data_IF_058766385324
#
_entry.id   IF_058766385324
#
_cell.length_a   1.000
_cell.length_b   1.000
_cell.length_c   1.000
_cell.angle_alpha   90.00
_cell.angle_beta   90.00
_cell.angle_gamma   90.00
#
_symmetry.space_group_name_H-M   'P 1'
#
loop_
_entity.id
_entity.type
_entity.pdbx_description
1 polymer ?
#
# COMPACT_ATOMS: atom_id res chain seq x y z
N UNK A 1 0.58 47.62 20.83
CA UNK A 1 -0.97 47.21 20.59
C UNK A 1 -2.06 46.21 20.79
N UNK A 2 -3.12 46.48 20.93
CA UNK A 2 -3.55 45.21 21.52
C UNK A 2 -4.01 44.34 20.53
N UNK A 3 -4.44 42.90 21.06
CA UNK A 3 -4.63 41.59 20.27
C UNK A 3 -6.53 41.54 20.05
N UNK A 4 -6.61 41.32 19.12
CA UNK A 4 -8.28 40.95 18.69
C UNK A 4 -7.93 39.45 18.09
N UNK A 5 -8.23 38.80 19.37
CA UNK A 5 -9.17 37.33 18.58
C UNK A 5 -10.24 37.34 18.63
N UNK A 6 -10.80 36.71 17.05
CA UNK A 6 -12.23 36.30 16.84
C UNK A 6 -12.37 35.12 16.85
N UNK A 7 -13.09 34.55 17.87
CA UNK A 7 -13.67 33.38 17.90
C UNK A 7 -14.64 33.18 16.33
N UNK A 8 -14.68 32.34 15.61
CA UNK A 8 -15.28 31.85 14.68
C UNK A 8 -15.65 30.18 15.03
N UNK A 9 -17.45 30.10 15.51
CA UNK A 9 -17.46 28.68 15.66
C UNK A 9 -17.68 28.00 14.33
N UNK A 10 -17.70 27.04 14.38
CA UNK A 10 -17.91 25.68 13.20
C UNK A 10 -19.51 25.97 13.11
N UNK A 11 -19.98 25.67 11.81
CA UNK A 11 -20.91 25.23 11.17
C UNK A 11 -21.19 26.05 9.77
N UNK A 12 -21.85 24.86 8.61
CA UNK A 12 -22.17 25.62 7.34
C UNK A 12 -21.53 25.19 6.24
N UNK A 13 -20.83 24.24 5.77
CA UNK A 13 -20.37 24.59 4.15
C UNK A 13 -20.79 23.11 3.84
N UNK A 14 -22.16 23.22 2.71
CA UNK A 14 -22.76 22.14 2.17
C UNK A 14 -24.08 22.13 1.49
N UNK A 15 -23.62 23.26 0.36
CA UNK A 15 -24.40 23.24 -0.80
C UNK A 15 -23.98 23.17 -1.83
N UNK A 16 -24.15 22.83 -3.00
CA UNK A 16 -23.63 23.18 -4.06
C UNK A 16 -24.29 24.21 -5.16
N UNK A 17 -23.38 24.87 -5.64
CA UNK A 17 -23.59 25.91 -6.89
C UNK A 17 -24.11 25.36 -7.91
N UNK A 18 -25.63 25.46 -8.43
CA UNK A 18 -26.38 25.66 -9.38
C UNK A 18 -27.09 26.63 -9.62
N UNK A 19 -26.45 27.08 -10.43
CA UNK A 19 -27.28 28.74 -10.74
C UNK A 19 -27.01 28.75 -12.83
N UNK A 20 -27.84 27.77 -13.53
CA UNK A 20 -28.45 28.52 -14.62
C UNK A 20 -29.61 28.84 -14.76
N UNK A 21 -30.32 29.46 -15.32
CA UNK A 21 -31.95 29.85 -15.31
C UNK A 21 -32.49 29.27 -16.09
N UNK A 22 -33.83 29.30 -16.20
CA UNK A 22 -35.02 29.72 -17.19
C UNK A 22 -35.03 28.46 -18.19
N UNK A 23 -36.20 27.62 -18.15
CA UNK A 23 -37.60 27.88 -19.55
C UNK A 23 -38.18 26.79 -18.54
N UNK A 24 -39.23 27.30 -19.49
CA UNK A 24 -41.02 27.25 -18.84
C UNK A 24 -41.75 25.94 -18.86
N UNK A 25 -42.43 25.87 -18.12
CA UNK A 25 -43.66 24.77 -17.97
C UNK A 25 -43.69 23.51 -18.75
N UNK A 26 -44.30 22.79 -17.78
CA UNK A 26 -45.85 21.57 -18.11
C UNK A 26 -45.65 20.33 -17.03
N UNK A 27 -46.83 20.68 -16.48
CA UNK A 27 -47.25 19.42 -15.99
C UNK A 27 -47.03 18.55 -15.09
N UNK A 28 -47.69 18.53 -13.51
CA UNK A 28 -48.19 17.66 -12.58
C UNK A 28 -48.03 16.61 -12.98
N UNK A 29 -47.17 15.33 -12.13
CA UNK A 29 -47.31 14.01 -12.26
C UNK A 29 -46.36 13.75 -10.84
N UNK A 30 -47.25 13.07 -9.82
CA UNK A 30 -46.71 12.95 -9.33
C UNK A 30 -46.33 11.14 -8.63
N UNK A 31 -44.82 11.22 -8.11
CA UNK A 31 -44.68 10.18 -8.11
C UNK A 31 -43.67 9.49 -6.82
N UNK A 32 -43.60 8.64 -6.29
CA UNK A 32 -43.36 8.41 -4.56
C UNK A 32 -42.61 8.71 -3.90
N UNK A 33 -42.48 9.25 -2.79
CA UNK A 33 -41.20 8.79 -1.78
C UNK A 33 -40.51 7.93 -1.49
N UNK A 34 -38.90 7.84 -2.02
CA UNK A 34 -38.21 6.93 -1.61
C UNK A 34 -37.73 6.98 -0.04
N UNK A 35 -37.87 5.87 0.43
CA UNK A 35 -37.40 5.87 2.07
C UNK A 35 -35.85 6.12 2.51
N UNK A 36 -35.77 7.21 3.02
CA UNK A 36 -34.82 7.63 3.81
C UNK A 36 -33.47 6.47 4.05
N UNK A 37 -32.96 5.64 3.80
CA UNK A 37 -31.86 4.36 4.32
C UNK A 37 -30.42 5.25 4.59
N UNK A 38 -30.44 5.69 6.17
CA UNK A 38 -29.06 6.25 6.78
C UNK A 38 -28.46 4.73 6.23
N UNK A 39 -27.20 5.31 5.87
CA UNK A 39 -25.66 5.17 5.81
C UNK A 39 -25.19 4.57 7.32
N UNK A 40 -25.53 3.37 7.52
CA UNK A 40 -24.24 3.10 8.87
C UNK A 40 -22.70 3.41 8.64
N UNK A 41 -22.15 3.81 8.68
CA UNK A 41 -20.53 3.97 8.79
C UNK A 41 -20.36 2.26 9.52
N UNK A 42 -19.34 1.52 9.28
CA UNK A 42 -19.47 0.56 10.35
C UNK A 42 -18.17 0.87 10.95
N UNK A 43 -18.34 1.66 12.42
CA UNK A 43 -17.45 1.25 13.42
C UNK A 43 -16.57 0.35 13.52
N UNK A 44 -15.18 -0.30 13.48
CA UNK A 44 -13.86 -1.52 13.76
C UNK A 44 -14.47 -1.48 15.12
N UNK A 45 -14.99 -2.96 15.56
CA UNK A 45 -15.03 -3.56 16.61
C UNK A 45 -14.30 -3.41 17.82
N UNK A 46 -13.57 -2.70 18.97
CA UNK A 46 -12.85 -3.16 19.61
C UNK A 46 -12.75 -3.96 20.30
N UNK A 47 -11.73 -4.71 20.15
CA UNK A 47 -11.03 -5.72 21.61
C UNK A 47 -11.60 -6.91 21.35
N UNK A 48 -10.71 -7.86 21.02
CA UNK A 48 -10.75 -9.40 21.22
C UNK A 48 -9.63 -9.69 22.07
N UNK A 49 -10.40 -9.92 23.27
CA UNK A 49 -9.07 -11.14 23.85
C UNK A 49 -9.33 -12.26 23.75
N UNK A 50 -8.65 -12.59 23.22
CA UNK A 50 -8.58 -14.60 23.40
C UNK A 50 -8.60 -15.01 24.61
N UNK A 51 -9.61 -15.79 24.94
CA UNK A 51 -10.23 -16.56 25.88
C UNK A 51 -9.81 -18.41 24.93
N UNK A 52 -9.02 -19.19 25.86
CA UNK A 52 -8.72 -20.52 25.91
C UNK A 52 -10.54 -21.09 26.37
N UNK A 53 -11.22 -21.61 25.59
CA UNK A 53 -12.47 -22.77 25.51
C UNK A 53 -12.05 -23.88 25.64
N UNK A 54 -11.92 -24.08 27.37
CA UNK A 54 -11.43 -25.73 27.58
C UNK A 54 -13.16 -26.21 27.45
N UNK A 55 -13.19 -27.19 26.88
CA UNK A 55 -14.64 -28.28 26.81
C UNK A 55 -14.67 -29.09 27.73
N UNK A 56 -15.38 -28.84 28.95
CA UNK A 56 -15.02 -29.79 29.70
C UNK A 56 -16.51 -30.40 29.84
N UNK A 57 -16.60 -31.71 29.04
CA UNK A 57 -17.81 -32.65 29.15
C UNK A 57 -17.67 -32.81 30.65
N UNK A 58 -19.04 -32.84 30.99
CA UNK A 58 -19.98 -33.60 32.29
C UNK A 58 -20.31 -35.03 31.78
N UNK A 59 -19.72 -35.72 32.49
CA UNK A 59 -20.30 -37.18 33.07
C UNK A 59 -19.79 -37.16 34.53
N UNK A 60 -20.99 -37.49 35.62
CA UNK A 60 -20.38 -38.26 36.87
C UNK A 60 -21.10 -39.45 36.38
N UNK A 61 -20.25 -40.80 37.28
CA UNK A 61 -21.01 -40.88 38.60
C UNK A 61 -20.14 -41.44 39.39
N UNK A 62 -20.27 -41.06 40.54
CA UNK A 62 -20.63 -42.30 42.03
C UNK A 62 -19.09 -41.81 43.26
N UNK A 63 -19.19 -41.63 44.42
CA UNK A 63 -19.06 -41.48 45.30
C UNK A 63 -17.84 -43.56 45.84
N UNK A 64 -16.92 -43.35 46.82
CA UNK A 64 -15.92 -43.68 47.19
C UNK A 64 -14.53 -43.86 47.40
N UNK A 65 -14.36 -43.08 48.76
CA UNK A 65 -13.51 -43.19 50.21
C UNK A 65 -12.51 -43.77 49.98
N UNK A 66 -11.83 -43.37 50.87
CA UNK A 66 -10.25 -43.99 51.29
C UNK A 66 -9.07 -43.60 51.38
N UNK A 67 -7.90 -43.04 51.69
CA UNK A 67 -6.73 -42.90 52.20
C UNK A 67 -5.78 -43.35 51.58
N UNK A 68 -4.86 -42.76 52.46
CA UNK A 68 -3.11 -43.62 52.44
C UNK A 68 -2.29 -42.69 51.45
N UNK A 69 -1.30 -42.25 51.20
CA UNK A 69 0.00 -42.34 52.32
C UNK A 69 0.88 -43.51 51.96
N UNK A 70 2.20 -42.92 52.24
CA UNK A 70 3.31 -43.55 51.95
C UNK A 70 3.90 -44.51 51.17
N UNK A 71 4.87 -44.53 50.49
CA UNK A 71 6.17 -44.03 50.80
C UNK A 71 7.56 -44.76 49.76
N UNK A 72 8.27 -43.94 49.00
CA UNK A 72 9.89 -44.73 49.32
C UNK A 72 10.27 -45.44 47.88
N UNK A 73 11.30 -45.28 47.57
CA UNK A 73 12.61 -44.91 47.52
C UNK A 73 13.50 -45.20 46.56
N UNK A 74 14.31 -44.66 45.75
CA UNK A 74 16.04 -45.40 45.62
C UNK A 74 15.66 -45.90 44.04
N UNK A 75 16.67 -46.03 43.60
CA UNK A 75 18.39 -45.12 43.08
C UNK A 75 18.72 -46.07 41.66
N UNK A 76 19.19 -45.19 40.75
CA UNK A 76 20.43 -45.59 40.16
C UNK A 76 21.27 -47.20 40.09
N UNK A 77 21.76 -47.76 39.09
CA UNK A 77 21.99 -47.16 37.36
C UNK A 77 22.31 -48.53 36.98
N UNK A 78 23.11 -49.10 35.66
CA UNK A 78 23.28 -48.44 34.50
C UNK A 78 23.61 -49.40 33.14
N UNK A 79 23.45 -48.93 31.97
CA UNK A 79 23.68 -49.91 30.78
C UNK A 79 24.02 -49.25 29.31
N UNK A 80 25.12 -49.67 28.73
CA UNK A 80 25.53 -49.12 27.65
C UNK A 80 25.19 -49.60 26.92
N UNK A 81 25.18 -48.64 25.11
CA UNK A 81 24.83 -48.87 23.93
C UNK A 81 25.39 -48.25 22.62
N UNK A 82 26.24 -47.63 22.35
CA UNK A 82 26.64 -47.15 20.84
C UNK A 82 26.23 -47.97 19.78
N UNK A 83 25.33 -47.06 18.63
CA UNK A 83 25.56 -47.76 17.45
C UNK A 83 25.30 -46.05 16.58
N UNK A 84 26.09 -46.00 15.81
CA UNK A 84 26.28 -45.70 14.18
C UNK A 84 25.22 -45.38 13.25
N UNK A 85 24.95 -43.92 12.90
CA UNK A 85 23.85 -43.71 11.62
C UNK A 85 24.23 -42.27 10.78
N UNK A 86 24.34 -42.09 10.00
CA UNK A 86 25.09 -41.06 9.61
C UNK A 86 24.13 -39.54 8.87
N UNK A 87 24.42 -38.20 9.46
CA UNK A 87 23.89 -37.36 8.98
C UNK A 87 23.92 -37.30 7.67
N UNK A 88 22.12 -36.94 6.88
CA UNK A 88 22.46 -36.73 5.48
C UNK A 88 22.25 -35.37 5.41
N UNK A 89 23.71 -34.43 4.97
CA UNK A 89 23.58 -33.11 4.64
C UNK A 89 23.02 -32.79 2.74
N UNK A 90 21.90 -32.52 2.18
CA UNK A 90 21.62 -32.61 1.18
C UNK A 90 21.90 -30.83 1.22
N UNK A 91 22.85 -30.93 0.23
CA UNK A 91 24.21 -29.72 -0.23
C UNK A 91 23.44 -29.10 -1.81
N UNK A 92 23.24 -28.19 -1.70
CA UNK A 92 22.89 -27.03 -3.33
C UNK A 92 23.65 -27.85 -4.21
N UNK A 93 22.95 -27.50 -5.20
CA UNK A 93 23.72 -27.73 -6.69
C UNK A 93 22.73 -26.84 -7.62
N UNK A 94 22.56 -25.63 -7.36
CA UNK A 94 22.01 -24.90 -8.65
C UNK A 94 23.06 -24.41 -9.70
N UNK A 95 22.86 -24.50 -10.86
CA UNK A 95 23.81 -24.40 -11.93
C UNK A 95 22.92 -23.08 -12.57
N UNK A 96 24.38 -21.49 -12.83
CA UNK A 96 24.23 -21.02 -13.49
C UNK A 96 24.67 -21.31 -15.07
N UNK A 97 24.24 -20.52 -15.77
CA UNK A 97 24.58 -20.72 -17.03
C UNK A 97 24.41 -19.21 -17.22
N UNK A 98 26.10 -18.78 -17.70
CA UNK A 98 25.79 -17.37 -18.28
C UNK A 98 26.34 -17.84 -19.30
N UNK A 99 25.86 -17.26 -20.60
CA UNK A 99 26.21 -16.86 -21.70
C UNK A 99 26.59 -15.72 -22.15
N UNK A 100 27.78 -15.28 -22.57
CA UNK A 100 28.58 -14.30 -23.52
C UNK A 100 29.04 -14.28 -24.34
N UNK A 101 28.89 -13.36 -25.35
CA UNK A 101 29.52 -12.85 -26.19
C UNK A 101 29.71 -13.20 -27.53
N UNK A 102 28.99 -12.89 -28.85
CA UNK A 102 30.50 -12.17 -29.74
C UNK A 102 30.14 -11.12 -30.55
N UNK A 103 30.73 -9.99 -30.67
CA UNK A 103 30.50 -8.98 -31.66
C UNK A 103 31.45 -9.54 -33.09
N UNK A 104 30.68 -8.96 -34.06
CA UNK A 104 31.30 -8.94 -35.43
C UNK A 104 31.25 -7.90 -36.27
N UNK A 105 32.01 -6.66 -36.35
CA UNK A 105 32.10 -5.79 -37.05
C UNK A 105 32.70 -6.19 -38.50
N UNK A 106 32.24 -6.12 -39.73
CA UNK A 106 32.83 -6.45 -41.23
C UNK A 106 32.14 -5.12 -42.05
N UNK A 107 33.70 -4.64 -41.74
CA UNK A 107 33.46 -3.09 -43.01
C UNK A 107 33.38 -3.71 -44.55
N UNK A 108 33.08 -2.90 -45.31
CA UNK A 108 33.74 -2.85 -47.12
C UNK A 108 32.34 -3.09 -47.80
N UNK A 109 32.21 -2.11 -48.78
CA UNK A 109 33.10 -1.28 -49.62
C UNK A 109 31.49 -0.78 -50.60
N UNK A 110 31.46 0.66 -51.07
CA UNK A 110 31.40 1.02 -52.43
C UNK A 110 30.01 0.72 -53.34
N UNK A 111 30.05 2.24 -53.07
CA UNK A 111 28.94 2.88 -54.61
C UNK A 111 28.15 2.43 -55.51
N UNK A 112 26.93 3.71 -55.52
CA UNK A 112 25.72 3.95 -56.38
C UNK A 112 25.91 3.40 -57.76
N UNK A 113 24.68 3.21 -58.03
CA UNK A 113 24.00 3.31 -59.31
C UNK A 113 22.44 3.88 -59.04
N UNK A 114 21.83 5.24 -59.60
CA UNK A 114 20.63 5.76 -60.29
C UNK A 114 20.51 5.32 -61.05
N UNK A 115 19.08 4.52 -61.43
CA UNK A 115 18.25 4.97 -62.31
C UNK A 115 16.81 5.45 -62.22
N UNK A 116 16.32 6.73 -62.51
CA UNK A 116 15.31 7.57 -62.75
C UNK A 116 14.39 6.10 -63.20
N UNK A 117 13.00 5.80 -63.47
CA UNK A 117 11.57 5.32 -63.93
C UNK A 117 10.40 5.73 -63.53
N UNK A 118 10.20 6.62 -64.32
CA UNK A 118 8.75 7.04 -64.03
C UNK A 118 7.53 5.98 -64.67
N UNK A 119 6.46 5.35 -63.36
CA UNK A 119 5.72 4.72 -64.47
C UNK A 119 4.29 4.89 -63.30
N UNK A 120 3.38 5.57 -64.41
CA UNK A 120 2.15 5.89 -63.29
C UNK A 120 0.89 5.12 -62.83
N UNK A 121 0.86 4.93 -61.58
CA UNK A 121 -0.23 4.22 -61.05
C UNK A 121 -0.96 4.76 -60.15
N UNK A 122 -1.48 5.59 -59.83
CA UNK A 122 -2.35 6.33 -59.26
C UNK A 122 -3.56 5.14 -58.27
N UNK A 123 -2.90 4.79 -57.38
CA UNK A 123 -3.83 4.11 -56.15
C UNK A 123 -3.98 5.31 -55.15
N UNK A 124 -5.40 5.13 -55.44
CA UNK A 124 -5.97 6.09 -54.24
C UNK A 124 -5.64 5.06 -53.06
N UNK A 125 -5.38 6.09 -51.80
CA UNK A 125 -5.23 5.11 -50.59
C UNK A 125 -6.48 4.86 -50.38
N UNK A 126 -7.09 3.79 -50.24
CA UNK A 126 -8.41 3.15 -49.33
C UNK A 126 -8.26 4.06 -48.03
N UNK A 127 -8.89 4.67 -47.61
CA UNK A 127 -9.10 5.18 -46.06
C UNK A 127 -8.52 3.89 -45.35
N UNK A 128 -7.54 3.96 -44.83
CA UNK A 128 -7.46 2.68 -44.16
C UNK A 128 -8.54 2.88 -42.51
N UNK A 129 -9.39 1.78 -42.58
CA UNK A 129 -9.91 1.38 -41.37
C UNK A 129 -9.53 2.13 -40.33
N UNK A 130 -9.73 3.01 -39.34
CA UNK A 130 -9.77 3.68 -38.14
C UNK A 130 -8.99 2.39 -36.99
N UNK A 131 -7.66 2.40 -37.69
CA UNK A 131 -7.33 1.52 -35.87
C UNK A 131 -7.58 2.10 -34.95
N UNK A 132 -8.43 2.27 -34.43
CA UNK A 132 -8.88 2.54 -32.78
C UNK A 132 -7.61 2.41 -32.10
N UNK A 133 -6.81 3.48 -32.08
CA UNK A 133 -5.68 3.02 -31.11
C UNK A 133 -6.22 3.53 -29.49
N UNK A 134 -6.22 2.35 -28.69
CA UNK A 134 -6.64 2.74 -27.21
C UNK A 134 -6.10 3.87 -26.44
N UNK A 135 -6.00 4.38 -25.59
CA UNK A 135 -5.39 5.59 -25.69
C UNK A 135 -4.63 4.98 -23.60
N UNK A 136 -3.85 4.80 -23.84
CA UNK A 136 -2.61 4.04 -22.88
C UNK A 136 -2.08 5.14 -21.61
N UNK A 137 -2.42 5.11 -20.60
CA UNK A 137 -1.59 5.49 -19.45
C UNK A 137 -1.34 4.43 -18.45
N UNK A 138 0.49 4.88 -17.87
CA UNK A 138 0.98 4.22 -16.49
C UNK A 138 0.35 4.53 -15.44
N UNK A 139 0.33 3.65 -14.15
CA UNK A 139 0.28 3.94 -12.71
C UNK A 139 1.30 3.69 -12.09
N UNK A 140 2.05 4.09 -11.40
CA UNK A 140 3.33 4.08 -10.73
C UNK A 140 2.62 3.42 -8.87
N UNK A 141 3.15 2.22 -8.34
CA UNK A 141 2.64 1.82 -7.12
C UNK A 141 4.00 1.05 -6.67
N UNK A 142 3.40 1.24 -5.46
CA UNK A 142 4.88 -0.16 -4.07
C UNK A 142 3.70 -0.40 -3.23
N UNK A 143 4.30 -1.30 -2.83
CA UNK A 143 3.73 -2.61 -1.57
C UNK A 143 2.90 -1.61 -0.39
N UNK A 144 1.99 -1.36 -0.01
CA UNK A 144 1.06 -1.26 0.65
C UNK A 144 -0.58 -1.77 1.11
N UNK A 145 -1.25 -2.06 1.92
CA UNK A 145 -2.13 -2.53 1.91
C UNK A 145 -3.40 -2.17 1.18
N UNK A 146 -3.64 -0.79 1.12
CA UNK A 146 -4.08 -0.07 0.00
C UNK A 146 -3.47 -0.04 -1.55
N UNK A 147 -2.72 0.11 -1.73
CA UNK A 147 -2.18 0.28 -2.84
C UNK A 147 -1.28 -1.65 -3.67
N UNK A 148 -1.60 -2.10 -2.83
CA UNK A 148 -1.25 -3.57 -3.41
C UNK A 148 -1.94 -3.98 -3.92
N UNK A 149 -3.79 -3.71 -3.59
CA UNK A 149 -4.64 -3.80 -4.44
C UNK A 149 -4.68 -3.75 -5.97
N UNK A 150 -3.90 -3.13 -6.81
CA UNK A 150 -4.08 -2.81 -8.23
C UNK A 150 -2.92 -4.01 -8.81
N UNK A 151 -1.94 -4.25 -7.93
CA UNK A 151 -1.15 -5.62 -7.69
C UNK A 151 -2.30 -6.92 -7.98
N UNK A 152 -2.75 -6.99 -7.67
CA UNK A 152 -4.02 -8.17 -7.04
C UNK A 152 -5.03 -7.85 -8.01
N UNK A 153 -5.24 -6.57 -8.73
CA UNK A 153 -6.55 -6.21 -9.91
C UNK A 153 -5.87 -6.95 -10.72
N UNK A 154 -4.36 -6.63 -11.23
CA UNK A 154 -3.36 -7.57 -12.81
C UNK A 154 -3.67 -9.01 -12.48
N UNK A 155 -3.19 -9.61 -10.59
CA UNK A 155 -3.27 -11.24 -10.72
C UNK A 155 -4.79 -11.31 -11.14
N UNK A 156 -5.57 -11.20 -10.87
CA UNK A 156 -7.46 -11.74 -10.74
C UNK A 156 -7.63 -11.43 -11.63
N UNK A 157 -7.28 -10.34 -13.05
CA UNK A 157 -7.84 -10.49 -14.04
C UNK A 157 -8.39 -9.46 -14.13
N UNK A 158 -9.38 -8.82 -13.64
CA UNK A 158 -9.73 -6.92 -13.46
C UNK A 158 -9.25 -6.47 -14.12
N UNK A 159 -7.90 -6.02 -14.21
CA UNK A 159 -7.40 -4.92 -15.20
C UNK A 159 -6.02 -6.30 -15.88
N UNK A 160 -5.68 -6.11 -16.57
CA UNK A 160 -4.53 -6.45 -17.48
C UNK A 160 -2.83 -5.33 -16.92
N UNK A 161 -2.59 -5.33 -15.93
CA UNK A 161 -0.96 -4.43 -15.78
C UNK A 161 -0.02 -4.17 -16.82
N UNK A 162 -0.11 -5.21 -17.72
CA UNK A 162 0.66 -4.82 -19.13
C UNK A 162 0.80 -4.55 -20.38
N UNK A 163 1.33 -3.27 -20.38
CA UNK A 163 0.80 -2.57 -21.52
C UNK A 163 0.77 -3.17 -23.08
N UNK A 164 -0.50 -2.60 -23.36
CA UNK A 164 -1.06 -3.26 -24.81
C UNK A 164 -1.88 -4.53 -24.58
N UNK A 165 -2.32 -4.98 -23.28
CA UNK A 165 -3.01 -5.92 -23.36
C UNK A 165 -4.25 -5.23 -21.96
N UNK A 166 -5.42 -5.76 -22.48
CA UNK A 166 -6.43 -5.39 -22.07
C UNK A 166 -7.02 -6.43 -21.07
N UNK A 167 -7.63 -6.19 -19.34
CA UNK A 167 -8.19 -6.74 -18.78
C UNK A 167 -9.91 -6.06 -18.61
N UNK A 168 -11.24 -6.67 -18.45
CA UNK A 168 -12.23 -6.53 -18.54
C UNK A 168 -13.11 -4.76 -17.81
N UNK A 169 -12.20 -4.28 -17.10
CA UNK A 169 -12.62 -2.60 -16.61
C UNK A 169 -11.56 -1.92 -17.76
N UNK A 170 -10.59 -2.20 -18.23
CA UNK A 170 -9.55 -1.50 -19.50
C UNK A 170 -10.48 -1.33 -20.71
N UNK A 171 -11.02 -2.82 -21.02
CA UNK A 171 -12.24 -2.87 -21.91
C UNK A 171 -14.04 -2.17 -21.98
N UNK A 172 -14.06 -1.85 -20.95
CA UNK A 172 -15.12 -1.34 -20.32
C UNK A 172 -14.95 0.11 -20.87
N UNK A 173 -13.77 0.67 -20.20
CA UNK A 173 -13.61 2.23 -20.58
C UNK A 173 -13.03 2.36 -21.66
N UNK A 174 -12.17 1.72 -22.57
CA UNK A 174 -11.88 1.94 -23.80
C UNK A 174 -10.35 2.50 -23.26
N UNK A 175 -9.53 2.26 -22.64
CA UNK A 175 -8.23 2.81 -21.70
C UNK A 175 -7.52 1.19 -21.88
N UNK A 176 -6.05 1.66 -21.74
CA UNK A 176 -5.44 0.90 -21.45
C UNK A 176 -4.31 1.63 -20.22
N UNK A 177 -4.01 0.33 -19.15
CA UNK A 177 -3.24 0.52 -17.62
C UNK A 177 -2.14 -0.07 -17.89
N UNK A 178 -1.08 0.70 -17.95
CA UNK A 178 0.32 0.06 -17.99
C UNK A 178 0.45 0.24 -15.74
N UNK A 179 0.83 -0.65 -15.21
CA UNK A 179 1.19 -0.92 -13.92
C UNK A 179 2.77 -0.70 -13.97
N UNK A 180 3.12 -0.10 -13.28
CA UNK A 180 4.57 0.47 -12.76
C UNK A 180 5.05 0.18 -11.20
N UNK A 181 5.33 -0.96 -10.90
CA UNK A 181 5.60 -1.77 -9.60
C UNK A 181 6.95 -0.85 -9.29
N UNK A 182 7.07 -0.60 -8.68
CA UNK A 182 8.38 -0.12 -7.53
C UNK A 182 8.83 0.09 -6.22
N UNK A 183 9.61 0.62 -5.97
CA UNK A 183 9.72 0.87 -4.43
C UNK A 183 9.43 2.02 -4.04
N UNK A 184 8.98 2.87 -3.03
CA UNK A 184 7.95 4.27 -2.63
C UNK A 184 8.43 5.07 -3.50
N UNK A 185 9.97 5.62 -2.68
CA UNK A 185 10.88 6.60 -3.70
C UNK A 185 10.97 6.57 -5.02
N UNK A 186 11.05 5.60 -5.63
CA UNK A 186 10.76 5.42 -7.26
C UNK A 186 9.32 5.68 -7.90
N UNK A 187 8.89 5.05 -7.18
CA UNK A 187 7.66 5.66 -8.11
C UNK A 187 7.37 7.86 -7.75
N UNK A 188 7.72 8.15 -6.75
CA UNK A 188 7.65 9.59 -6.40
C UNK A 188 8.49 10.34 -7.67
N UNK A 189 9.39 9.63 -7.67
CA UNK A 189 10.83 10.14 -8.54
C UNK A 189 10.07 10.00 -10.37
N UNK A 190 9.15 8.61 -10.44
CA UNK A 190 8.98 8.68 -12.14
C UNK A 190 7.56 9.00 -12.34
N UNK A 191 6.86 9.82 -11.04
CA UNK A 191 6.11 10.37 -11.23
C UNK A 191 6.19 11.74 -11.70
N UNK A 192 7.30 12.51 -10.54
CA UNK A 192 7.28 13.60 -10.84
C UNK A 192 8.38 14.05 -11.85
N UNK A 193 9.09 12.91 -12.59
CA UNK A 193 9.52 13.49 -14.05
C UNK A 193 8.73 12.89 -14.91
N UNK A 194 7.59 12.97 -15.19
CA UNK A 194 6.44 12.30 -15.99
C UNK A 194 6.78 11.21 -16.94
N UNK A 195 7.42 10.33 -16.38
CA UNK A 195 7.61 9.10 -16.81
C UNK A 195 6.03 8.28 -16.57
N UNK A 196 5.36 8.38 -15.72
CA UNK A 196 3.87 8.16 -15.18
C UNK A 196 2.94 9.25 -15.11
N UNK A 197 1.90 8.58 -15.79
CA UNK A 197 0.66 9.13 -15.63
C UNK A 197 -0.14 9.45 -14.58
N UNK A 198 -0.07 8.51 -13.57
CA UNK A 198 -0.65 8.43 -12.23
C UNK A 198 0.18 7.91 -11.57
N UNK A 199 0.50 8.03 -10.15
CA UNK A 199 0.98 7.18 -8.71
C UNK A 199 0.19 7.42 -7.37
N UNK A 200 0.22 6.47 -7.10
CA UNK A 200 -0.04 5.68 -5.17
C UNK A 200 0.73 6.44 -4.94
N UNK A 201 0.35 7.70 -4.10
CA UNK A 201 1.20 8.11 -3.08
C UNK A 201 0.41 8.59 -1.68
N UNK A 202 1.03 9.41 -0.74
CA UNK A 202 -0.04 9.96 0.35
C UNK A 202 0.01 11.22 -0.25
N UNK A 203 -1.48 12.23 0.79
CA UNK A 203 -1.43 13.62 0.50
C UNK A 203 -0.22 14.65 1.11
N UNK A 204 0.37 14.14 1.84
CA UNK A 204 2.12 14.80 2.27
C UNK A 204 2.86 15.02 1.29
N UNK A 205 3.58 13.71 0.00
CA UNK A 205 4.32 13.40 -0.47
C UNK A 205 4.02 13.73 -1.55
N UNK A 206 3.11 13.69 -2.09
CA UNK A 206 2.68 14.74 -3.25
C UNK A 206 2.78 15.77 -3.34
N UNK A 207 2.80 16.48 -2.40
CA UNK A 207 3.27 18.26 -1.95
C UNK A 207 4.98 18.54 -3.02
N UNK A 208 5.85 17.53 -2.75
CA UNK A 208 6.89 17.94 -3.41
C UNK A 208 6.91 17.77 -4.94
N UNK A 209 6.38 16.62 -5.54
CA UNK A 209 6.61 16.67 -7.30
C UNK A 209 5.28 17.74 -7.53
N UNK A 210 4.30 18.16 -6.59
CA UNK A 210 3.40 19.17 -7.50
C UNK A 210 3.94 20.86 -7.25
N UNK A 211 5.21 20.56 -7.22
CA UNK A 211 5.61 22.13 -7.66
C UNK A 211 6.04 22.69 -8.83
N UNK A 212 6.32 21.29 -9.66
CA UNK A 212 6.63 21.07 -11.00
C UNK A 212 5.59 20.71 -11.87
N UNK A 213 4.49 19.40 -11.31
CA UNK A 213 3.82 18.69 -11.85
C UNK A 213 2.31 18.51 -11.23
N UNK A 214 1.61 19.36 -11.40
CA UNK A 214 0.25 19.68 -10.61
C UNK A 214 -0.55 18.48 -10.80
N UNK A 215 -1.08 17.59 -9.93
CA UNK A 215 -1.91 16.56 -9.58
C UNK A 215 -3.56 16.49 -8.94
N UNK A 216 -4.00 15.73 -9.60
CA UNK A 216 -5.35 15.81 -8.93
C UNK A 216 -5.94 13.94 -8.26
N UNK A 217 -5.63 14.08 -6.99
CA UNK A 217 -6.43 13.67 -6.01
C UNK A 217 -7.65 12.91 -6.97
N UNK A 218 -7.82 11.50 -7.23
CA UNK A 218 -8.71 10.79 -7.82
C UNK A 218 -9.35 9.97 -6.84
N UNK A 219 -8.54 9.24 -5.61
CA UNK A 219 -9.01 7.69 -5.10
C UNK A 219 -8.76 8.35 -3.91
N UNK A 220 -8.70 8.45 -2.68
CA UNK A 220 -8.39 8.28 -1.52
C UNK A 220 -8.62 6.77 -1.17
N UNK A 221 -7.32 6.00 -0.80
CA UNK A 221 -7.46 4.37 -0.77
C UNK A 221 -7.27 4.01 1.33
N UNK A 222 -6.80 4.88 1.56
CA UNK A 222 -6.95 4.60 3.10
C UNK A 222 -6.05 6.19 3.91
N UNK A 223 -7.03 5.63 5.15
CA UNK A 223 -7.01 6.91 6.20
C UNK A 223 -6.01 6.34 7.26
N UNK A 224 -4.67 5.77 7.34
CA UNK A 224 -4.29 5.04 8.06
C UNK A 224 -4.48 5.05 9.58
N UNK A 225 -4.79 3.62 10.14
CA UNK A 225 -5.67 3.47 11.08
C UNK A 225 -4.59 3.05 11.82
N UNK A 226 -3.44 3.42 12.26
CA UNK A 226 -2.86 2.74 13.13
C UNK A 226 -1.33 1.99 11.70
N UNK A 227 -1.53 2.13 10.90
CA UNK A 227 -0.28 1.64 9.85
C UNK A 227 1.02 2.55 9.87
N UNK A 228 0.86 3.83 10.44
CA UNK A 228 2.47 4.25 10.59
C UNK A 228 2.64 4.49 11.96
N UNK A 229 3.50 4.18 12.58
CA UNK A 229 4.02 4.20 13.74
C UNK A 229 5.73 4.59 14.09
N UNK A 230 5.92 5.20 15.42
CA UNK A 230 6.96 5.34 15.98
C UNK A 230 6.93 4.14 16.83
N UNK A 231 7.92 2.99 16.61
CA UNK A 231 8.37 2.00 16.96
C UNK A 231 9.91 2.27 17.96
N UNK A 232 9.71 2.05 19.28
CA UNK A 232 10.81 1.97 20.18
C UNK A 232 10.96 0.58 20.94
N UNK A 233 12.43 0.55 21.15
CA UNK A 233 13.31 -0.16 22.22
C UNK A 233 13.05 -0.36 23.45
N UNK A 234 12.74 -0.80 24.53
CA UNK A 234 11.72 -1.11 25.88
C UNK A 234 12.64 -0.13 26.60
N UNK A 235 13.88 0.36 26.59
CA UNK A 235 14.06 1.57 27.62
C UNK A 235 13.79 2.61 27.33
N UNK A 236 12.91 3.58 26.19
CA UNK A 236 12.50 4.17 25.75
C UNK A 236 11.48 4.27 26.18
N UNK A 237 10.22 5.05 27.08
CA UNK A 237 9.26 4.58 27.96
C UNK A 237 8.26 5.64 27.46
N UNK A 238 8.66 6.85 27.10
CA UNK A 238 8.02 8.12 26.76
C UNK A 238 8.52 8.66 25.79
N UNK A 239 7.87 9.89 25.43
CA UNK A 239 8.58 10.71 24.51
C UNK A 239 9.89 11.56 24.46
N UNK A 240 9.58 11.77 26.18
CA UNK A 240 10.83 13.01 26.57
C UNK A 240 11.97 11.76 26.62
N UNK A 241 12.28 10.37 26.68
CA UNK A 241 13.41 9.67 26.50
C UNK A 241 14.28 9.86 24.88
N UNK A 242 13.27 10.31 24.18
CA UNK A 242 13.61 10.53 22.75
C UNK A 242 14.50 11.55 22.38
N UNK A 243 14.74 12.67 23.90
CA UNK A 243 15.79 13.81 23.73
C UNK A 243 17.05 13.38 23.73
N UNK A 244 17.57 13.75 22.48
CA UNK A 244 18.98 13.59 22.10
C UNK A 244 19.36 12.05 21.60
N UNK A 245 18.30 11.38 21.23
CA UNK A 245 18.51 10.06 20.45
C UNK A 245 18.13 10.16 18.64
N UNK A 246 18.77 9.44 18.10
CA UNK A 246 17.68 9.68 16.72
C UNK A 246 16.59 8.96 16.51
N UNK A 247 16.18 9.38 16.08
CA UNK A 247 14.56 8.73 15.38
C UNK A 247 14.75 8.43 14.01
N UNK A 248 15.09 7.64 13.52
CA UNK A 248 14.95 7.50 12.44
C UNK A 248 14.07 6.57 11.52
N UNK A 249 13.66 7.76 9.87
CA UNK A 249 12.34 7.61 9.25
C UNK A 249 12.80 8.54 7.98
N UNK A 250 11.72 8.04 6.66
CA UNK A 250 11.65 8.80 5.72
C UNK A 250 11.76 10.29 6.06
N UNK A 251 12.80 11.43 5.63
CA UNK A 251 12.73 12.81 6.12
C UNK A 251 11.27 13.06 4.57
N UNK A 252 10.99 14.49 5.08
CA UNK A 252 9.78 15.24 4.56
C UNK A 252 9.01 14.20 3.71
N UNK A 253 8.65 13.47 4.37
CA UNK A 253 7.45 12.29 4.18
C UNK A 253 6.70 11.83 5.29
N UNK A 254 5.87 10.78 5.22
CA UNK A 254 4.81 10.42 6.24
C UNK A 254 5.01 10.07 7.61
N UNK A 255 6.57 9.32 7.74
CA UNK A 255 7.28 9.69 8.72
C UNK A 255 8.10 10.39 9.35
N UNK A 256 7.94 11.16 8.86
CA UNK A 256 8.52 12.87 9.65
C UNK A 256 7.30 13.27 10.24
N UNK A 257 6.28 13.23 9.12
CA UNK A 257 5.17 14.17 9.83
C UNK A 257 4.20 13.31 10.75
N UNK A 258 4.39 11.78 10.70
CA UNK A 258 3.65 11.10 12.13
C UNK A 258 4.34 11.51 13.03
N UNK A 259 5.64 11.56 12.92
CA UNK A 259 6.26 11.96 14.01
C UNK A 259 6.41 13.14 14.87
N UNK A 260 6.40 14.24 13.96
CA UNK A 260 6.29 15.97 14.29
C UNK A 260 4.55 16.12 14.96
N UNK A 261 3.84 15.53 14.37
CA UNK A 261 2.36 15.85 14.20
C UNK A 261 2.06 15.14 16.01
N UNK A 262 2.59 13.92 16.09
CA UNK A 262 2.68 13.30 17.53
C UNK A 262 3.09 14.18 18.76
N UNK A 263 4.24 14.72 18.74
CA UNK A 263 5.17 15.73 19.14
C UNK A 263 4.28 16.98 19.34
N UNK A 264 3.62 17.65 18.56
CA UNK A 264 3.05 18.64 18.83
C UNK A 264 1.62 18.47 19.70
N UNK A 265 0.68 17.58 19.75
CA UNK A 265 -0.45 16.74 20.33
C UNK A 265 -0.05 16.30 22.06
N UNK A 266 1.75 16.21 22.11
CA UNK A 266 2.27 16.18 22.82
C UNK A 266 2.79 17.31 23.72
N UNK A 267 2.15 18.22 23.02
CA UNK A 267 2.93 19.54 23.58
C UNK A 267 4.56 19.84 23.90
N UNK A 268 5.36 18.89 22.87
CA UNK A 268 6.37 18.87 22.63
C UNK A 268 6.94 19.72 21.34
N UNK A 269 8.41 20.38 21.40
CA UNK A 269 8.85 20.71 19.87
C UNK A 269 9.35 20.07 19.34
N UNK A 270 9.49 20.42 18.08
CA UNK A 270 10.22 19.41 16.83
C UNK A 270 11.95 19.68 17.08
N UNK A 271 11.77 21.04 17.11
CA UNK A 271 13.81 21.56 17.49
C UNK A 271 14.09 20.79 18.74
N UNK A 272 13.78 20.19 19.45
CA UNK A 272 14.13 18.90 20.70
C UNK A 272 14.27 17.95 20.89
N UNK A 273 14.12 17.42 19.04
CA UNK A 273 14.20 16.15 18.83
C UNK A 273 15.09 15.81 17.55
N UNK A 274 15.75 14.57 17.58
CA UNK A 274 16.60 14.42 16.29
C UNK A 274 15.94 13.50 15.41
N UNK A 275 15.35 14.04 14.07
CA UNK A 275 14.72 13.30 13.04
C UNK A 275 15.79 12.80 12.14
N UNK A 276 16.04 11.68 11.85
CA UNK A 276 17.25 11.68 11.07
C UNK A 276 16.87 10.78 9.72
N UNK A 277 17.33 10.83 8.26
CA UNK A 277 16.41 10.20 7.18
C UNK A 277 16.72 9.35 6.92
N UNK A 278 16.48 8.17 6.74
CA UNK A 278 16.72 6.68 6.41
C UNK A 278 15.70 5.91 6.24
N UNK A 279 15.86 4.96 4.89
CA UNK A 279 15.00 4.44 4.24
C UNK A 279 13.91 3.18 5.39
N UNK A 280 12.71 3.37 5.46
CA UNK A 280 12.10 2.97 6.03
C UNK A 280 11.84 0.89 6.49
N UNK A 281 12.46 0.66 5.52
CA UNK A 281 13.15 -0.53 4.75
C UNK A 281 14.05 -1.11 6.11
N UNK A 282 15.15 0.35 5.23
CA UNK A 282 16.46 -0.32 6.04
C UNK A 282 16.22 -0.11 7.55
N UNK A 283 15.71 1.08 7.97
CA UNK A 283 15.22 1.23 9.54
C UNK A 283 15.09 -0.01 10.05
N UNK A 284 13.62 -0.31 9.57
CA UNK A 284 13.25 -1.76 10.26
C UNK A 284 13.97 -2.88 10.51
N UNK A 285 14.67 -3.34 9.11
CA UNK A 285 15.79 -4.27 9.14
C UNK A 285 16.67 -3.98 10.28
N UNK A 286 17.11 -2.51 10.19
CA UNK A 286 18.48 -2.11 11.11
C UNK A 286 17.96 -2.51 12.50
N UNK A 287 16.63 -2.25 13.47
CA UNK A 287 15.45 -1.84 14.58
C UNK A 287 15.78 -3.58 14.43
N UNK A 288 15.53 -4.76 13.46
CA UNK A 288 15.40 -5.84 13.75
C UNK A 288 16.44 -6.73 14.02
N UNK A 289 17.30 -5.93 13.49
CA UNK A 289 18.58 -6.54 14.04
C UNK A 289 19.75 -6.17 15.28
N UNK A 290 18.74 -5.61 15.87
CA UNK A 290 19.58 -5.06 17.13
C UNK A 290 20.56 -4.42 17.23
N UNK A 291 20.58 -3.55 16.09
CA UNK A 291 21.87 -2.11 15.75
C UNK A 291 21.47 -1.51 16.85
N UNK A 292 22.33 -0.91 17.70
CA UNK A 292 22.54 -0.16 18.79
C UNK A 292 22.19 1.60 18.45
N UNK A 293 22.31 2.06 17.34
CA UNK A 293 21.73 3.24 16.95
C UNK A 293 20.30 3.45 16.78
N UNK A 294 19.63 2.25 16.21
CA UNK A 294 18.43 2.20 15.80
C UNK A 294 17.62 1.78 17.48
N UNK A 295 17.62 2.60 18.08
CA UNK A 295 16.64 2.87 19.29
C UNK A 295 14.91 2.94 19.14
N UNK A 296 14.77 4.10 18.39
CA UNK A 296 13.17 4.42 17.55
C UNK A 296 13.90 4.58 16.32
N UNK A 297 12.63 4.21 15.54
CA UNK A 297 12.09 4.45 13.98
C UNK A 297 10.78 4.82 13.93
N UNK A 298 10.04 5.83 12.52
CA UNK A 298 8.89 5.70 12.36
C UNK A 298 8.97 5.28 11.23
N UNK A 299 8.01 3.93 11.08
CA UNK A 299 7.63 2.96 9.71
C UNK A 299 6.29 3.09 9.37
N UNK A 300 6.13 2.39 8.07
CA UNK A 300 4.75 2.13 8.18
C UNK A 300 4.43 0.73 7.92
N UNK A 301 3.10 0.09 7.39
CA UNK A 301 3.06 -1.51 7.69
C UNK A 301 3.62 -1.93 5.99
N UNK A 302 4.65 -2.71 6.12
CA UNK A 302 4.47 -3.81 6.68
C UNK A 302 5.47 -3.77 7.77
N UNK A 303 6.34 -3.21 7.53
CA UNK A 303 7.59 -2.62 8.30
C UNK A 303 7.58 -2.75 10.41
N UNK A 304 6.11 -2.18 10.34
CA UNK A 304 5.45 -2.42 11.68
C UNK A 304 5.29 -3.62 12.26
N UNK A 305 4.62 -4.40 11.42
CA UNK A 305 4.35 -5.59 11.87
C UNK A 305 5.08 -6.77 12.00
N UNK A 306 6.20 -6.47 10.88
CA UNK A 306 7.21 -7.23 10.94
C UNK A 306 8.24 -7.17 11.96
N UNK A 307 8.61 -6.37 12.48
CA UNK A 307 9.01 -5.47 13.39
C UNK A 307 8.79 -5.72 14.77
N UNK A 308 7.69 -5.74 15.01
CA UNK A 308 7.06 -6.12 16.34
C UNK A 308 6.86 -7.91 16.11
N UNK A 309 6.92 -8.47 15.04
CA UNK A 309 6.67 -10.02 14.83
C UNK A 309 8.17 -10.75 15.31
N UNK A 310 8.98 -9.76 14.77
CA UNK A 310 10.24 -10.08 15.29
C UNK A 310 11.03 -10.01 16.46
N UNK A 311 10.61 -8.67 17.38
CA UNK A 311 11.35 -7.80 18.20
C UNK A 311 10.50 -7.99 19.37
N UNK A 312 10.20 -8.75 20.70
CA UNK A 312 9.19 -8.25 21.80
C UNK A 312 10.04 -7.36 22.66
N UNK A 313 11.23 -6.88 22.29
CA UNK A 313 11.47 -5.92 23.08
C UNK A 313 11.18 -4.67 22.57
N UNK A 314 10.75 -4.51 21.62
CA UNK A 314 10.01 -2.84 20.47
C UNK A 314 8.49 -3.16 20.79
N UNK A 315 8.25 -2.03 21.46
CA UNK A 315 7.03 -1.47 20.84
C UNK A 315 6.24 -0.37 20.25
N UNK A 316 5.37 0.17 19.71
CA UNK A 316 4.41 1.10 19.48
C UNK A 316 4.73 2.28 20.64
N UNK A 317 5.01 3.42 20.55
CA UNK A 317 4.85 4.47 21.20
C UNK A 317 3.84 5.12 21.03
N UNK A 318 3.76 5.50 19.72
CA UNK A 318 2.74 6.35 19.23
C UNK A 318 2.61 5.75 17.30
N UNK A 319 1.00 5.92 17.19
CA UNK A 319 1.24 5.52 15.73
C UNK A 319 -0.38 6.56 14.93
N UNK A 320 -0.66 6.35 14.11
CA UNK A 320 -1.47 7.11 13.06
C UNK A 320 -3.05 7.41 13.58
N UNK A 321 -3.02 6.31 15.05
CA UNK A 321 -4.21 6.29 15.67
C UNK A 321 -4.54 7.33 16.07
N UNK A 322 -3.77 8.52 16.65
CA UNK A 322 -3.50 9.52 17.43
C UNK A 322 -3.96 10.72 16.12
N UNK A 323 -3.60 10.48 14.59
CA UNK A 323 -3.98 11.85 13.88
C UNK A 323 -4.99 11.65 13.41
N UNK A 324 -6.17 11.24 13.12
CA UNK A 324 -7.15 10.53 12.35
C UNK A 324 -7.38 11.15 11.14
N UNK A 325 -7.90 11.12 9.78
CA UNK A 325 -7.84 11.77 9.06
C UNK A 325 -6.74 12.57 8.60
N UNK A 326 -5.58 12.91 8.83
CA UNK A 326 -4.58 13.38 9.08
C UNK A 326 -3.40 13.28 7.36
N UNK A 327 -3.19 11.22 8.02
CA UNK A 327 -2.42 10.54 6.56
C UNK A 327 -3.42 9.99 6.04
N UNK A 328 -3.79 10.17 4.39
CA UNK A 328 -4.29 9.52 3.61
C UNK A 328 -3.67 9.56 2.30
N UNK A 329 -3.89 8.06 2.37
CA UNK A 329 -3.14 7.19 1.33
C UNK A 329 -4.03 7.34 -0.08
N UNK A 330 -3.16 7.89 -1.33
CA UNK A 330 -4.32 7.83 -2.59
C UNK A 330 -3.28 7.72 -3.61
N UNK A 331 -4.41 7.59 -4.61
CA UNK A 331 -4.02 8.01 -6.38
C UNK A 331 -4.23 8.96 -7.00
N UNK A 332 -3.17 9.69 -7.23
CA UNK A 332 -3.04 11.36 -7.83
C UNK A 332 -2.51 10.98 -8.83
N UNK A 333 -3.00 11.39 -9.92
CA UNK A 333 -3.56 11.41 -11.64
C UNK A 333 -2.86 12.93 -12.17
N UNK A 334 -1.80 13.19 -12.75
CA UNK A 334 -1.02 14.26 -13.22
C UNK A 334 -2.47 15.09 -13.86
N UNK A 335 -2.50 16.43 -13.63
CA UNK A 335 -3.58 17.19 -14.61
C UNK A 335 -3.38 17.26 -16.38
N UNK A 336 -2.00 17.66 -16.38
CA UNK A 336 -1.81 17.24 -17.76
C UNK A 336 -2.50 15.65 -18.48
N UNK A 337 -2.26 14.55 -17.88
CA UNK A 337 -2.66 13.65 -17.95
C UNK A 337 -3.86 13.24 -18.38
N UNK A 338 -4.73 13.87 -17.48
CA UNK A 338 -6.42 13.96 -16.85
C UNK A 338 -7.26 14.77 -18.71
N UNK A 339 -6.04 15.88 -18.88
CA UNK A 339 -6.93 16.55 -20.39
C UNK A 339 -6.25 15.56 -21.26
N UNK A 340 -5.53 14.40 -21.71
CA UNK A 340 -5.54 13.74 -22.50
C UNK A 340 -6.25 13.23 -23.10
N UNK A 341 -7.03 12.68 -24.66
CA UNK A 341 -8.06 11.77 -24.65
C UNK A 341 -8.12 10.75 -23.89
N UNK A 342 -9.05 10.36 -23.20
CA UNK A 342 -8.91 8.83 -22.24
C UNK A 342 -8.86 9.77 -20.72
N UNK A 343 -8.27 10.45 -20.53
CA UNK A 343 -7.57 10.74 -19.37
C UNK A 343 -9.02 10.48 -17.86
N UNK A 344 -9.79 11.07 -18.58
CA UNK A 344 -11.03 10.86 -17.44
C UNK A 344 -11.37 9.59 -17.63
N UNK A 345 -11.53 8.49 -18.68
CA UNK A 345 -11.58 6.91 -18.84
C UNK A 345 -10.68 6.45 -17.89
N UNK A 346 -9.20 6.78 -17.93
CA UNK A 346 -8.88 6.38 -17.23
C UNK A 346 -8.93 6.52 -15.87
N UNK A 347 -8.91 7.81 -15.18
CA UNK A 347 -9.24 8.04 -13.95
C UNK A 347 -10.42 7.32 -13.22
N UNK A 348 -11.54 6.87 -14.34
CA UNK A 348 -12.54 6.13 -14.28
C UNK A 348 -12.34 4.61 -13.85
N UNK A 349 -11.46 4.12 -15.02
CA UNK A 349 -11.15 2.39 -14.73
C UNK A 349 -10.29 2.05 -14.00
N UNK A 350 -9.40 3.26 -13.12
CA UNK A 350 -8.55 3.05 -11.84
C UNK A 350 -9.26 3.16 -10.77
N UNK A 351 -10.44 3.86 -10.57
CA UNK A 351 -11.28 3.67 -9.19
C UNK A 351 -12.30 2.61 -9.82
N UNK A 352 -12.61 1.94 -10.95
CA UNK A 352 -12.99 0.92 -10.56
C UNK A 352 -12.86 -0.27 -10.51
N UNK A 353 -11.61 -0.14 -10.99
CA UNK A 353 -10.23 -1.81 -10.33
C UNK A 353 -10.00 -1.47 -8.87
N UNK A 354 -9.96 -0.57 -8.58
CA UNK A 354 -9.65 -0.95 -6.87
C UNK A 354 -11.24 -1.42 -6.09
N UNK A 355 -12.15 -0.61 -6.54
CA UNK A 355 -13.91 -0.96 -6.30
C UNK A 355 -13.82 -2.52 -6.24
N UNK A 356 -13.33 -2.90 -7.38
CA UNK A 356 -13.83 -4.12 -8.02
C UNK A 356 -13.24 -5.08 -6.79
N UNK A 357 -11.97 -4.79 -6.08
CA UNK A 357 -10.97 -5.73 -5.39
C UNK A 357 -11.41 -5.73 -4.09
N UNK A 358 -12.63 -4.57 -3.74
CA UNK A 358 -12.69 -3.80 -2.38
C UNK A 358 -13.82 -5.08 -2.48
N UNK A 359 -14.77 -5.33 -3.55
CA UNK A 359 -16.33 -5.86 -3.58
C UNK A 359 -15.85 -7.55 -3.33
N UNK A 360 -14.46 -8.08 -4.06
CA UNK A 360 -14.48 -9.42 -3.60
C UNK A 360 -13.54 -9.19 -2.04
N UNK A 361 -13.13 -8.27 -1.31
CA UNK A 361 -12.56 -8.66 -0.29
C UNK A 361 -14.22 -8.48 0.95
N UNK A 362 -14.90 -7.72 -0.10
CA UNK A 362 -15.94 -7.59 0.92
C UNK A 362 -17.41 -8.78 0.81
N UNK A 363 -17.00 -9.90 -0.10
CA UNK A 363 -17.67 -11.07 -0.45
C UNK A 363 -16.75 -12.25 0.36
N UNK A 364 -17.98 -12.95 1.50
CA UNK A 364 -17.34 -13.74 2.09
C UNK A 364 -16.66 -15.49 1.81
N UNK A 365 -17.11 -15.27 0.06
CA UNK A 365 -16.90 -16.35 -0.81
C UNK A 365 -15.66 -15.94 -0.66
N UNK A 366 -15.47 -15.01 -1.77
CA UNK A 366 -13.60 -14.42 -1.94
C UNK A 366 -12.99 -13.46 -0.75
N UNK A 367 -13.49 -13.36 0.13
CA UNK A 367 -12.32 -12.59 1.04
C UNK A 367 -11.06 -13.11 1.74
N UNK A 368 -11.31 -14.70 2.02
CA UNK A 368 -10.11 -15.15 2.16
C UNK A 368 -9.08 -15.15 1.31
N UNK A 369 -9.33 -15.24 0.07
CA UNK A 369 -8.28 -15.59 -0.87
C UNK A 369 -7.54 -14.00 -1.50
N UNK A 370 -9.12 -12.85 -1.34
CA UNK A 370 -8.22 -11.54 -2.09
C UNK A 370 -7.44 -11.14 -0.69
N UNK A 371 -7.63 -11.31 0.42
CA UNK A 371 -6.71 -11.08 1.70
C UNK A 371 -5.21 -11.38 1.42
N UNK A 372 -5.42 -12.61 1.48
CA UNK A 372 -4.04 -13.87 1.11
C UNK A 372 -3.28 -12.90 0.30
N UNK A 373 -4.16 -12.90 -1.17
CA UNK A 373 -3.43 -12.26 -2.59
C UNK A 373 -2.78 -10.71 -2.30
N UNK A 374 -3.66 -10.33 -1.38
CA UNK A 374 -3.08 -8.56 -0.68
C UNK A 374 -2.29 -8.88 -0.12
N UNK A 375 -1.90 -9.70 0.79
CA UNK A 375 -1.16 -10.23 2.20
C UNK A 375 0.50 -10.78 1.18
N UNK A 376 0.15 -11.58 0.16
CA UNK A 376 1.27 -11.65 -0.55
C UNK A 376 1.70 -10.46 -1.28
N UNK A 377 1.21 -9.54 -1.64
CA UNK A 377 2.09 -8.83 -2.01
C UNK A 377 2.11 -7.44 -1.43
N UNK A 378 2.24 -7.58 0.25
CA UNK A 378 2.28 -6.38 1.23
C UNK A 378 3.50 -6.98 1.94
N UNK A 379 3.28 -8.64 2.58
CA UNK A 379 4.04 -8.90 3.69
C UNK A 379 4.18 -10.27 3.73
N UNK A 380 5.71 -10.77 3.72
CA UNK A 380 5.71 -12.01 3.98
C UNK A 380 5.69 -12.79 5.29
N UNK A 381 4.66 -12.14 6.67
CA UNK A 381 4.76 -12.69 7.49
C UNK A 381 3.60 -13.69 7.80
N UNK A 382 3.32 -14.51 6.69
CA UNK A 382 2.61 -15.69 6.73
C UNK A 382 0.91 -15.73 7.39
N UNK A 383 0.95 -14.72 7.34
CA UNK A 383 -0.61 -14.13 8.12
C UNK A 383 -2.06 -15.08 7.68
#
# INVERSE_FOLDING_TARGET
MRCELRHVSHARWLEPIARCRRLSSLSTLAIPRLPTSSTRYLVWPKGWKWRKTVQASRRRPRKKEATAFCRNRFSLFPGEGDFFGPILIINSKMKYIKEKTTWSVLLGCVALITINGCGNQQSTPSEGADVKTIPSFSLAWSEYPSWSVFGVADMTGVINGKKGELGPVEEKWGVDIELKEAEYDPCLAMYGAGQCDAVCITNMDILSPATGRPGVMILPTSTSDGADACLVTADIKSIQDLKGKKVYGLEKSVSEYCFVRNLELLNQKEEDFEFANMDPGAAALAMQQKQAAQQAIVVWNPFVMETLGKREDVRVLFDSTKIPNEIIDSVVVAKASLEKKGGEAFACAVIEAYYEVNKALADTAKRDETLIAIGEKFSNLGL
#
